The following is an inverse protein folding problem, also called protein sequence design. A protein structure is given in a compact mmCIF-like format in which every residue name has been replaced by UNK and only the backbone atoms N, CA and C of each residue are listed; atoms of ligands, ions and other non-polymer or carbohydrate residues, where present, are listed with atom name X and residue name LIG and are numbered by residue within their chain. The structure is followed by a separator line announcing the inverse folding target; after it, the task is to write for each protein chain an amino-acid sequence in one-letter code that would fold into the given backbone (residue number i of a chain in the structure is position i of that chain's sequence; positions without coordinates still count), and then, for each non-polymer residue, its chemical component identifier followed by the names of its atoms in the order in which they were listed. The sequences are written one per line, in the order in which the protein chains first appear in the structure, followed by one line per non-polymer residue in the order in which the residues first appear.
data_IF_552671630192
#
_entry.id   IF_552671630192
#
_cell.length_a   1.000
_cell.length_b   1.000
_cell.length_c   1.000
_cell.angle_alpha   90.00
_cell.angle_beta   90.00
_cell.angle_gamma   90.00
#
_symmetry.space_group_name_H-M   'P 1'
#
loop_
_entity.id
_entity.type
_entity.pdbx_description
1 polymer ?
#
# COMPACT_ATOMS: atom_id res chain seq x y z
N UNK A 1 0.39 -15.10 -36.66
CA UNK A 1 -0.80 -14.15 -36.23
C UNK A 1 -1.22 -14.35 -35.05
N UNK A 2 -0.63 -13.52 -34.09
CA UNK A 2 -1.30 -13.47 -32.89
C UNK A 2 -2.47 -12.59 -32.77
N UNK A 3 -3.29 -13.94 -32.18
CA UNK A 3 -4.51 -13.45 -31.71
C UNK A 3 -4.65 -13.26 -30.14
N UNK A 4 -4.41 -11.81 -29.96
CA UNK A 4 -4.62 -10.89 -28.42
C UNK A 4 -6.15 -10.76 -28.64
N UNK A 5 -6.77 -12.07 -27.48
CA UNK A 5 -8.05 -11.65 -27.37
C UNK A 5 -8.05 -11.05 -26.64
N UNK A 6 -8.46 -9.47 -26.70
CA UNK A 6 -8.70 -8.48 -25.46
C UNK A 6 -10.13 -8.70 -25.05
N UNK A 7 -10.40 -9.50 -23.95
CA UNK A 7 -11.18 -9.49 -22.95
C UNK A 7 -11.59 -8.92 -21.87
N UNK A 8 -11.61 -7.16 -22.05
CA UNK A 8 -11.42 -6.10 -21.31
C UNK A 8 -13.42 -6.54 -20.49
N UNK A 9 -12.61 -6.51 -19.23
CA UNK A 9 -14.02 -6.31 -18.29
C UNK A 9 -14.35 -7.15 -17.21
N UNK A 10 -13.68 -7.76 -16.24
CA UNK A 10 -14.31 -7.27 -14.76
C UNK A 10 -13.13 -8.19 -13.84
N UNK A 11 -13.15 -6.96 -12.88
CA UNK A 11 -12.52 -6.76 -11.03
C UNK A 11 -12.14 -8.48 -11.02
N UNK A 12 -10.39 -7.71 -10.95
CA UNK A 12 -9.76 -8.44 -10.14
C UNK A 12 -9.04 -9.91 -9.73
N UNK A 13 -9.07 -10.35 -11.26
CA UNK A 13 -8.30 -11.81 -11.99
C UNK A 13 -7.22 -11.32 -12.70
N UNK A 14 -5.72 -11.47 -12.81
CA UNK A 14 -4.91 -11.78 -13.69
C UNK A 14 -5.01 -12.68 -14.12
N UNK A 15 -5.99 -13.37 -15.08
CA UNK A 15 -6.01 -14.42 -16.10
C UNK A 15 -4.17 -14.54 -16.82
N UNK A 16 -3.61 -15.78 -16.60
CA UNK A 16 -2.66 -16.06 -17.17
C UNK A 16 -2.23 -16.30 -18.53
N UNK A 17 -1.51 -16.16 -19.46
CA UNK A 17 -1.22 -16.22 -20.99
C UNK A 17 -1.24 -17.71 -21.00
N UNK A 18 -2.19 -18.41 -22.47
CA UNK A 18 -2.62 -19.29 -22.68
C UNK A 18 -1.40 -19.71 -23.67
N UNK A 19 -0.57 -20.62 -24.08
CA UNK A 19 0.10 -21.01 -25.32
C UNK A 19 -0.14 -22.20 -25.74
N UNK A 20 -0.31 -22.33 -27.09
CA UNK A 20 -1.19 -24.23 -27.56
C UNK A 20 0.04 -24.19 -28.37
N UNK A 21 0.33 -25.52 -27.95
CA UNK A 21 1.70 -26.25 -27.79
C UNK A 21 1.07 -27.45 -28.66
N UNK A 22 0.71 -28.14 -29.80
CA UNK A 22 0.45 -29.08 -30.17
C UNK A 22 -0.82 -29.35 -29.74
N UNK A 23 -1.83 -28.34 -29.53
CA UNK A 23 -3.53 -28.30 -29.71
C UNK A 23 -3.72 -28.08 -28.19
N UNK A 24 -2.75 -28.07 -27.27
CA UNK A 24 -3.35 -28.25 -26.08
C UNK A 24 -2.81 -26.66 -25.15
N UNK A 25 -3.59 -26.13 -24.31
CA UNK A 25 -3.72 -24.69 -24.08
C UNK A 25 -2.61 -25.04 -22.71
N UNK A 26 -1.26 -24.53 -22.46
CA UNK A 26 -0.69 -24.27 -21.54
C UNK A 26 -0.60 -22.84 -20.71
N UNK A 27 -1.10 -23.18 -19.44
CA UNK A 27 -0.65 -21.56 -18.96
C UNK A 27 0.31 -21.21 -18.21
N UNK A 28 0.61 -19.97 -18.39
CA UNK A 28 1.91 -19.74 -18.47
C UNK A 28 1.30 -19.00 -16.61
N UNK A 29 2.63 -18.98 -15.86
CA UNK A 29 2.87 -18.69 -14.39
C UNK A 29 2.94 -16.76 -14.06
N UNK A 30 2.67 -16.11 -13.30
CA UNK A 30 2.99 -14.93 -13.11
C UNK A 30 4.26 -14.59 -13.10
N UNK A 31 5.59 -15.16 -12.99
CA UNK A 31 6.67 -15.65 -13.40
C UNK A 31 6.98 -15.76 -14.73
N UNK A 32 6.14 -15.39 -15.85
CA UNK A 32 6.32 -15.58 -17.06
C UNK A 32 6.62 -16.83 -17.70
N UNK A 33 6.75 -18.08 -16.69
CA UNK A 33 6.99 -19.40 -17.32
C UNK A 33 5.84 -20.25 -17.77
N UNK A 34 6.15 -21.17 -18.75
CA UNK A 34 4.80 -22.00 -19.28
C UNK A 34 5.25 -23.12 -18.40
N UNK A 35 3.84 -23.40 -17.82
CA UNK A 35 3.29 -24.36 -16.36
C UNK A 35 4.13 -24.31 -15.46
N UNK A 36 4.16 -23.22 -15.22
CA UNK A 36 4.60 -22.21 -14.00
C UNK A 36 3.34 -22.55 -13.23
N UNK A 37 3.44 -23.30 -11.76
CA UNK A 37 2.18 -22.59 -10.85
C UNK A 37 1.78 -21.73 -9.99
N UNK A 38 3.25 -20.22 -10.35
CA UNK A 38 3.21 -19.48 -9.79
C UNK A 38 2.15 -18.28 -10.01
N UNK A 39 1.50 -18.08 -8.76
CA UNK A 39 0.53 -16.85 -8.80
C UNK A 39 0.86 -15.64 -7.71
N UNK A 40 -0.06 -14.50 -9.07
CA UNK A 40 0.05 -13.42 -7.58
C UNK A 40 -0.42 -13.81 -6.26
N UNK A 41 0.16 -13.24 -5.67
CA UNK A 41 -0.77 -13.10 -4.02
C UNK A 41 -1.67 -11.58 -4.01
N UNK A 42 -2.12 -11.80 -2.78
CA UNK A 42 -3.19 -9.92 -2.73
C UNK A 42 -2.18 -8.90 -2.87
N UNK A 43 -0.95 -8.60 -3.00
CA UNK A 43 -0.05 -7.77 -3.21
C UNK A 43 0.03 -7.66 -4.03
N UNK A 44 -0.15 -8.33 -5.40
CA UNK A 44 0.08 -8.52 -6.56
C UNK A 44 2.01 -8.72 -7.09
N UNK A 45 2.18 -9.50 -6.09
CA UNK A 45 3.78 -9.64 -5.49
C UNK A 45 3.95 -11.73 -6.58
N UNK A 46 4.54 -11.72 -7.66
CA UNK A 46 4.33 -13.21 -8.42
C UNK A 46 5.35 -13.80 -7.03
N UNK A 47 4.26 -15.08 -6.97
CA UNK A 47 4.79 -16.05 -5.78
C UNK A 47 5.52 -15.30 -4.00
N UNK A 48 4.72 -14.22 -3.92
CA UNK A 48 4.56 -13.50 -2.55
C UNK A 48 3.53 -14.78 -1.76
N UNK A 49 3.87 -14.08 -0.30
CA UNK A 49 3.08 -14.65 1.16
C UNK A 49 1.96 -14.15 1.92
N UNK A 50 1.55 -12.66 0.84
CA UNK A 50 0.86 -11.46 1.26
C UNK A 50 1.20 -10.76 2.32
N UNK A 51 2.86 -10.43 2.40
CA UNK A 51 2.82 -9.26 3.74
C UNK A 51 3.46 -8.53 3.23
N UNK A 52 3.50 -7.70 1.54
CA UNK A 52 3.89 -6.54 0.75
C UNK A 52 3.30 -5.43 0.99
N UNK A 53 1.90 -5.70 1.47
CA UNK A 53 1.03 -4.95 1.64
C UNK A 53 0.11 -5.51 2.93
N UNK A 54 -0.56 -3.98 3.25
CA UNK A 54 -1.89 -4.26 4.09
C UNK A 54 -2.79 -4.14 3.82
N UNK A 55 -4.20 -4.48 4.21
CA UNK A 55 -5.18 -4.61 4.02
C UNK A 55 -6.23 -4.83 5.23
N UNK A 56 -6.78 -4.16 5.85
CA UNK A 56 -8.10 -4.37 6.98
C UNK A 56 -9.03 -3.37 7.18
N UNK A 57 -10.24 -3.86 8.29
CA UNK A 57 -11.34 -3.14 8.48
C UNK A 57 -10.79 -2.83 9.83
N UNK A 58 -10.87 -1.72 10.61
CA UNK A 58 -11.00 -0.85 11.93
C UNK A 58 -12.95 -1.25 12.45
N UNK A 59 -13.01 -1.75 12.86
CA UNK A 59 -14.35 -1.50 13.64
C UNK A 59 -14.68 -1.14 15.12
N UNK A 60 -13.81 -1.13 15.98
CA UNK A 60 -13.56 -0.45 17.02
C UNK A 60 -14.09 0.75 17.74
N UNK A 61 -14.83 0.80 18.94
CA UNK A 61 -15.16 2.79 18.83
C UNK A 61 -14.87 3.28 20.13
N UNK A 62 -13.61 3.83 20.53
CA UNK A 62 -13.88 4.32 22.08
C UNK A 62 -13.68 5.81 21.98
N UNK A 63 -14.85 6.46 22.63
CA UNK A 63 -14.88 7.50 22.33
C UNK A 63 -13.16 8.40 22.78
N UNK A 64 -12.93 9.39 21.84
CA UNK A 64 -11.37 10.36 21.80
C UNK A 64 -10.70 9.32 20.56
N UNK A 65 -9.59 9.75 20.55
CA UNK A 65 -8.47 9.31 19.68
C UNK A 65 -8.59 7.55 19.80
N UNK A 66 -8.15 6.77 18.71
CA UNK A 66 -8.20 5.16 18.72
C UNK A 66 -7.31 5.44 18.08
N UNK A 67 -5.97 4.21 18.50
CA UNK A 67 -4.83 4.20 17.25
C UNK A 67 -5.58 3.03 15.87
N UNK A 68 -5.19 3.19 14.96
CA UNK A 68 -5.52 2.29 14.15
C UNK A 68 -4.79 1.23 14.12
N UNK A 69 -3.81 1.86 13.13
CA UNK A 69 -2.35 1.12 12.63
C UNK A 69 -1.24 2.43 12.27
N UNK A 70 -0.14 1.90 12.84
CA UNK A 70 0.91 2.37 12.19
C UNK A 70 1.67 2.44 10.58
N UNK A 71 1.12 3.39 10.15
CA UNK A 71 1.80 2.95 8.44
C UNK A 71 3.46 3.52 8.28
N UNK A 72 4.35 2.46 7.98
CA UNK A 72 5.43 2.40 7.75
C UNK A 72 6.46 3.54 7.52
N UNK A 73 7.65 3.68 7.68
CA UNK A 73 8.50 4.27 6.49
C UNK A 73 8.60 3.58 5.19
N UNK A 74 8.51 4.11 4.15
CA UNK A 74 8.66 3.01 2.70
C UNK A 74 7.15 3.21 2.34
N UNK A 75 6.08 3.25 3.13
CA UNK A 75 5.20 3.01 2.92
C UNK A 75 4.30 3.95 1.75
N UNK A 76 3.98 2.94 0.41
CA UNK A 76 3.17 3.68 -0.92
C UNK A 76 1.84 3.34 -0.90
N UNK A 77 1.37 3.88 -1.91
CA UNK A 77 -0.29 3.80 -1.73
C UNK A 77 -1.49 3.43 -1.42
N UNK A 78 -1.37 4.40 -0.05
CA UNK A 78 -1.56 4.46 0.99
C UNK A 78 -3.42 5.02 0.92
N UNK A 79 -4.65 4.29 0.43
CA UNK A 79 -5.53 4.77 1.05
C UNK A 79 -6.38 4.31 1.75
N UNK A 80 -6.91 5.66 2.59
CA UNK A 80 -7.65 5.07 4.11
C UNK A 80 -8.87 5.85 3.50
N UNK A 81 -10.45 4.69 4.14
CA UNK A 81 -11.28 5.04 3.96
C UNK A 81 -12.40 5.31 4.99
N UNK A 82 -12.85 6.29 5.38
CA UNK A 82 -13.61 6.55 6.31
C UNK A 82 -15.16 6.90 5.64
N UNK A 83 -16.37 5.72 6.45
CA UNK A 83 -17.58 6.05 6.31
C UNK A 83 -18.89 6.04 7.15
N UNK A 84 -19.57 6.60 7.07
CA UNK A 84 -20.63 6.58 8.36
C UNK A 84 -21.69 5.64 7.98
N UNK A 85 -21.98 4.79 6.73
CA UNK A 85 -22.47 3.84 6.46
C UNK A 85 -24.16 4.51 6.28
N UNK A 86 -24.13 6.03 6.19
CA UNK A 86 -25.33 6.39 6.56
C UNK A 86 -25.13 7.85 5.57
N UNK A 87 -26.33 8.65 4.60
CA UNK A 87 -25.66 9.43 3.84
C UNK A 87 -25.80 10.84 4.70
N UNK A 88 -25.93 10.86 6.35
CA UNK A 88 -25.61 11.95 6.90
C UNK A 88 -24.28 12.69 6.55
N UNK A 89 -23.87 13.78 6.62
CA UNK A 89 -22.42 14.72 6.41
C UNK A 89 -21.56 14.27 8.01
N UNK A 90 -22.19 13.81 8.81
CA UNK A 90 -20.97 13.39 9.91
C UNK A 90 -21.86 12.15 10.83
N UNK A 91 -21.16 11.08 11.00
CA UNK A 91 -21.46 10.31 12.17
C UNK A 91 -20.48 10.37 13.71
N UNK A 92 -20.09 11.70 13.62
CA UNK A 92 -18.96 12.05 14.62
C UNK A 92 -17.86 11.12 14.84
N UNK A 93 -17.15 10.77 13.43
CA UNK A 93 -16.09 9.74 13.03
C UNK A 93 -15.00 10.71 12.34
N UNK A 94 -13.91 10.76 12.40
CA UNK A 94 -13.36 11.69 11.61
C UNK A 94 -11.83 11.24 11.70
N UNK A 95 -11.13 11.43 10.71
CA UNK A 95 -9.69 10.76 10.35
C UNK A 95 -9.17 11.57 10.51
N UNK A 96 -7.52 10.56 11.64
CA UNK A 96 -6.58 11.69 11.97
C UNK A 96 -5.14 11.18 11.44
N UNK A 97 -4.23 11.53 11.68
CA UNK A 97 -2.94 11.06 11.55
C UNK A 97 -1.63 12.12 12.47
N UNK A 98 -1.11 10.79 13.43
CA UNK A 98 -0.37 11.29 14.48
C UNK A 98 0.91 10.51 14.13
N UNK A 99 1.79 11.51 14.42
CA UNK A 99 3.47 11.37 14.30
C UNK A 99 3.87 11.02 15.61
N UNK A 100 5.21 9.85 15.46
CA UNK A 100 5.82 9.28 16.57
C UNK A 100 6.03 10.37 17.57
N UNK A 101 6.10 11.64 17.56
CA UNK A 101 6.41 12.68 18.14
C UNK A 101 5.42 13.22 19.31
N UNK A 102 4.36 12.66 18.94
CA UNK A 102 3.03 13.00 19.48
C UNK A 102 2.17 13.96 18.88
N UNK A 103 2.70 14.50 17.85
CA UNK A 103 2.40 15.85 17.41
C UNK A 103 1.35 15.07 16.26
N UNK A 104 0.39 16.12 15.09
CA UNK A 104 -0.88 15.50 15.09
C UNK A 104 -0.11 16.49 13.48
N UNK A 105 -0.20 15.46 12.19
CA UNK A 105 0.04 16.06 10.99
C UNK A 105 -1.66 16.56 10.17
N UNK A 106 -2.70 15.79 10.58
CA UNK A 106 -4.05 16.10 10.16
C UNK A 106 -4.82 16.26 11.44
N UNK A 107 -5.94 17.11 11.59
CA UNK A 107 -6.98 16.57 13.13
C UNK A 107 -6.78 16.22 14.43
N UNK A 108 -5.70 17.10 14.84
CA UNK A 108 -5.42 16.91 16.32
C UNK A 108 -6.04 17.90 16.83
N UNK A 109 -5.55 17.93 18.44
CA UNK A 109 -6.20 18.96 19.32
C UNK A 109 -7.92 19.35 19.21
N UNK A 110 -8.76 17.87 18.77
CA UNK A 110 -9.61 18.48 18.20
C UNK A 110 -10.37 19.10 17.23
N UNK A 111 -9.35 19.40 16.34
CA UNK A 111 -9.40 20.45 15.29
C UNK A 111 -9.44 20.24 14.09
N UNK A 112 -10.82 20.04 13.29
CA UNK A 112 -11.03 19.48 11.91
C UNK A 112 -10.49 20.18 10.84
N UNK A 113 -9.98 19.45 10.19
CA UNK A 113 -10.29 20.30 8.57
C UNK A 113 -11.33 19.47 7.47
N UNK A 114 -12.02 20.59 7.49
CA UNK A 114 -13.15 20.62 7.12
C UNK A 114 -13.13 20.17 5.79
N UNK A 115 -12.39 20.63 4.82
CA UNK A 115 -12.21 21.01 3.45
C UNK A 115 -10.95 20.02 2.64
N UNK A 116 -11.00 19.28 1.47
CA UNK A 116 -9.90 18.88 0.76
C UNK A 116 -8.52 19.81 0.73
N UNK A 117 -7.69 18.87 1.26
CA UNK A 117 -6.47 19.51 1.39
C UNK A 117 -5.25 18.64 1.39
N UNK A 118 -3.95 19.53 1.07
CA UNK A 118 -2.90 18.72 1.04
C UNK A 118 -2.40 18.24 2.57
N UNK A 119 -1.66 17.47 2.97
CA UNK A 119 -1.60 17.33 4.15
C UNK A 119 0.42 17.31 3.43
N UNK A 120 1.27 18.33 4.50
CA UNK A 120 2.48 18.38 4.78
C UNK A 120 3.27 18.00 5.50
N UNK A 121 3.37 16.52 5.48
CA UNK A 121 4.75 15.84 6.54
C UNK A 121 5.81 16.52 6.31
N UNK A 122 6.56 16.53 7.34
CA UNK A 122 7.62 17.37 7.76
C UNK A 122 8.90 16.81 6.92
N UNK A 123 8.86 15.81 6.70
CA UNK A 123 9.71 14.99 5.63
C UNK A 123 9.56 15.21 4.29
N UNK A 124 8.69 15.74 3.43
CA UNK A 124 8.30 16.54 2.78
C UNK A 124 7.40 15.64 1.77
N UNK A 125 6.93 14.42 2.14
CA UNK A 125 5.94 13.32 1.81
C UNK A 125 4.55 14.42 1.99
N UNK A 126 3.41 14.12 0.72
CA UNK A 126 2.57 14.80 0.56
C UNK A 126 1.17 13.74 0.79
N UNK A 127 0.28 14.37 1.51
CA UNK A 127 -0.98 13.04 2.01
C UNK A 127 -2.02 14.14 0.87
N UNK A 128 -3.02 13.97 0.37
CA UNK A 128 -4.24 14.00 0.07
C UNK A 128 -5.46 13.70 1.40
N UNK A 129 -6.19 14.49 1.45
CA UNK A 129 -7.24 14.41 2.59
C UNK A 129 -8.60 15.08 1.99
N UNK A 130 -9.86 14.78 1.98
CA UNK A 130 -11.02 15.08 1.46
C UNK A 130 -11.81 15.91 2.21
N UNK A 131 -11.62 16.19 3.39
CA UNK A 131 -12.21 16.65 4.38
C UNK A 131 -13.17 16.36 5.40
N UNK A 132 -13.03 16.54 6.75
CA UNK A 132 -14.08 16.01 7.59
C UNK A 132 -15.90 16.29 7.47
N UNK A 133 -16.16 17.38 5.89
CA UNK A 133 -17.76 17.41 6.18
C UNK A 133 -17.90 16.03 4.80
N UNK A 134 -17.02 15.17 4.52
CA UNK A 134 -17.52 14.46 3.36
C UNK A 134 -18.12 12.99 3.95
N UNK A 135 -19.17 12.77 3.30
CA UNK A 135 -19.86 11.91 3.92
C UNK A 135 -18.75 10.53 3.66
N UNK A 136 -17.70 10.14 2.96
CA UNK A 136 -16.97 9.58 2.39
C UNK A 136 -15.37 9.94 3.07
N UNK A 137 -14.87 10.30 4.34
CA UNK A 137 -13.31 11.11 4.00
C UNK A 137 -12.18 9.98 4.16
N UNK A 138 -11.63 10.47 3.18
CA UNK A 138 -10.57 9.77 2.51
C UNK A 138 -8.99 10.46 2.79
N UNK A 139 -8.02 9.77 2.90
CA UNK A 139 -6.85 9.75 2.81
C UNK A 139 -6.13 9.10 1.69
N UNK A 140 -5.27 9.80 0.76
CA UNK A 140 -4.36 9.12 -0.39
C UNK A 140 -2.99 9.60 -0.52
N UNK A 141 -2.21 8.89 -0.60
CA UNK A 141 -1.23 9.11 -0.60
C UNK A 141 -0.02 8.32 -1.49
N UNK A 142 0.37 8.68 -2.38
CA UNK A 142 1.68 7.94 -3.18
C UNK A 142 2.49 7.69 -2.55
N UNK A 143 3.55 7.85 -1.83
CA UNK A 143 4.11 7.53 -0.69
C UNK A 143 5.69 7.69 -1.81
N UNK A 144 6.69 7.01 -1.29
CA UNK A 144 7.54 6.22 -0.06
C UNK A 144 7.11 7.55 0.95
N UNK A 145 6.68 7.00 2.19
CA UNK A 145 6.47 7.69 3.19
C UNK A 145 8.24 7.53 3.54
N UNK A 146 8.52 9.13 4.72
CA UNK A 146 9.98 9.36 5.16
C UNK A 146 9.68 9.17 6.65
N UNK A 147 9.12 9.27 7.28
CA UNK A 147 8.41 9.04 8.30
C UNK A 147 7.27 8.30 8.83
N UNK A 148 7.20 7.76 9.59
CA UNK A 148 6.15 6.81 10.36
C UNK A 148 4.54 7.87 10.75
N UNK A 149 3.34 6.82 10.26
CA UNK A 149 2.42 8.01 10.77
C UNK A 149 1.35 6.99 11.46
N UNK A 150 0.64 7.49 12.62
CA UNK A 150 -0.66 6.59 13.29
C UNK A 150 -1.57 7.20 12.97
N UNK A 151 -2.15 6.15 11.88
CA UNK A 151 -3.71 6.17 11.44
C UNK A 151 -4.39 6.16 13.04
N UNK A 152 -5.23 7.33 12.84
CA UNK A 152 -6.25 7.60 14.27
C UNK A 152 -7.80 7.48 13.77
N UNK A 153 -8.74 6.98 14.43
CA UNK A 153 -10.03 7.32 14.55
C UNK A 153 -10.47 8.35 15.58
N UNK A 154 -11.26 9.67 14.87
CA UNK A 154 -11.17 10.62 15.95
C UNK A 154 -12.97 10.44 16.27
N UNK A 155 -13.51 9.72 17.77
CA UNK A 155 -14.55 9.46 18.11
C UNK A 155 -15.12 10.28 18.82
N UNK A 156 -16.19 11.02 18.41
CA UNK A 156 -16.96 12.27 18.97
C UNK A 156 -18.40 11.98 19.80
N UNK A 157 -18.75 10.86 19.40
CA UNK A 157 -20.23 10.47 19.58
C UNK A 157 -20.37 8.27 19.70
N UNK A 158 -20.69 8.42 20.68
CA UNK A 158 -20.81 7.07 20.91
C UNK A 158 -21.94 6.22 19.88
N UNK A 159 -22.58 6.66 19.86
CA UNK A 159 -24.01 6.08 18.35
C UNK A 159 -23.29 5.42 16.99
N UNK A 160 -22.28 5.20 16.85
CA UNK A 160 -22.28 4.69 15.36
C UNK A 160 -20.54 4.31 15.50
N UNK A 161 -20.23 2.96 15.06
CA UNK A 161 -19.03 1.93 14.69
C UNK A 161 -18.47 2.55 13.61
N UNK A 162 -16.97 2.87 13.87
CA UNK A 162 -16.50 3.42 13.28
C UNK A 162 -16.07 2.32 11.47
N UNK A 163 -16.58 2.78 10.61
CA UNK A 163 -15.85 1.80 9.46
C UNK A 163 -14.72 2.34 8.91
N UNK A 164 -13.65 2.25 9.10
CA UNK A 164 -12.28 2.60 8.53
C UNK A 164 -11.49 1.41 8.27
N UNK A 165 -11.62 1.68 6.77
CA UNK A 165 -10.80 0.73 5.75
C UNK A 165 -9.65 1.30 5.61
N UNK A 166 -7.94 0.39 5.04
CA UNK A 166 -7.00 1.28 5.01
C UNK A 166 -6.57 0.32 4.01
N UNK A 167 -5.44 0.48 3.17
CA UNK A 167 -4.57 -0.51 2.18
C UNK A 167 -3.61 0.70 2.26
N UNK A 168 -2.08 0.24 2.30
CA UNK A 168 -1.40 0.66 1.91
C UNK A 168 -0.13 -0.78 1.28
N UNK A 169 1.10 -0.43 0.68
CA UNK A 169 2.15 -1.21 0.33
C UNK A 169 2.89 -1.25 1.20
N UNK A 170 3.76 -2.27 2.02
CA UNK A 170 4.87 -2.10 3.03
C UNK A 170 6.00 -2.25 2.05
N UNK A 171 7.40 -1.47 2.69
CA UNK A 171 8.40 -1.53 1.72
C UNK A 171 9.07 -3.45 1.91
N UNK A 172 9.45 -3.67 0.73
CA UNK A 172 10.14 -5.16 0.76
C UNK A 172 11.69 -4.50 1.80
N UNK A 173 11.80 -5.38 2.82
CA UNK A 173 13.23 -5.00 3.21
C UNK A 173 14.03 -5.48 2.38
N UNK A 174 15.13 -4.83 1.77
CA UNK A 174 16.26 -5.32 0.59
C UNK A 174 16.60 -6.31 0.92
N UNK A 175 16.15 -7.28 -0.47
CA UNK A 175 17.08 -8.94 -0.08
C UNK A 175 18.81 -8.87 0.27
N UNK A 176 18.93 -9.62 1.44
CA UNK A 176 20.39 -9.35 1.51
C UNK A 176 20.74 -10.61 0.42
N UNK A 177 21.40 -10.11 -0.39
CA UNK A 177 22.35 -10.54 -1.10
C UNK A 177 23.17 -11.52 -0.50
N UNK A 178 23.12 -12.88 -0.59
CA UNK A 178 23.69 -13.79 -0.01
C UNK A 178 24.83 -13.32 0.19
N UNK A 179 25.81 -13.74 1.34
CA UNK A 179 27.40 -13.66 1.34
C UNK A 179 28.15 -14.43 -0.02
N UNK A 180 27.27 -15.28 -0.48
CA UNK A 180 27.56 -16.03 -1.83
C UNK A 180 28.02 -15.30 -3.15
N UNK A 181 26.48 -14.75 -3.54
CA UNK A 181 26.73 -13.88 -4.46
C UNK A 181 27.51 -12.55 -4.19
N UNK A 182 27.69 -11.84 -2.78
CA UNK A 182 28.42 -10.88 -2.93
C UNK A 182 30.22 -11.22 -2.74
N UNK A 183 30.43 -12.43 -2.75
CA UNK A 183 31.99 -12.97 -3.09
C UNK A 183 31.92 -13.34 -4.63
N UNK A 184 31.11 -13.81 -4.94
CA UNK A 184 31.74 -13.87 -6.47
C UNK A 184 30.71 -12.35 -7.36
N UNK A 185 30.09 -11.43 -6.95
CA UNK A 185 30.75 -9.94 -7.43
C UNK A 185 31.70 -9.90 -7.02
N UNK A 186 32.27 -9.77 -5.83
CA UNK A 186 33.60 -9.25 -5.88
C UNK A 186 34.61 -9.86 -6.92
N UNK A 187 34.86 -11.04 -6.89
CA UNK A 187 35.44 -11.98 -7.98
C UNK A 187 35.47 -11.45 -9.43
N UNK A 188 34.38 -11.04 -10.14
CA UNK A 188 33.76 -10.81 -11.19
C UNK A 188 34.18 -8.89 -11.28
N UNK A 189 34.36 -8.16 -10.47
CA UNK A 189 34.63 -6.84 -10.26
C UNK A 189 36.28 -6.81 -10.49
N UNK A 190 37.14 -7.83 -10.02
CA UNK A 190 38.16 -8.15 -9.99
C UNK A 190 39.13 -8.53 -11.14
N UNK A 191 37.94 -9.56 -11.81
CA UNK A 191 38.39 -9.81 -13.25
C UNK A 191 38.52 -8.26 -14.16
N UNK A 192 37.37 -7.59 -14.05
CA UNK A 192 36.70 -7.04 -14.81
C UNK A 192 37.77 -5.67 -14.36
N UNK A 193 38.24 -5.34 -13.71
CA UNK A 193 39.82 -4.11 -13.12
C UNK A 193 40.97 -4.62 -13.92
N UNK A 194 41.22 -5.83 -13.17
CA UNK A 194 42.26 -7.04 -14.18
C UNK A 194 42.32 -6.30 -15.80
N UNK A 195 41.23 -6.88 -16.76
CA UNK A 195 41.04 -6.27 -17.94
C UNK A 195 41.03 -5.24 -18.59
N UNK A 196 40.88 -4.03 -17.33
CA UNK A 196 41.14 -3.01 -17.74
C UNK A 196 42.51 -1.84 -17.23
N UNK A 197 43.29 -2.59 -16.81
CA UNK A 197 44.43 -1.93 -16.70
C UNK A 197 45.30 -2.57 -17.51
N UNK A 198 45.55 -3.72 -18.43
CA UNK A 198 46.28 -4.25 -19.23
C UNK A 198 46.19 -3.70 -20.56
N UNK A 199 44.78 -2.24 -20.80
CA UNK A 199 45.32 -1.57 -22.11
C UNK A 199 45.71 -0.13 -21.69
#
# INVERSE_FOLDING_TARGET
MVFVEDIGKTLGHVHGACYNTGGRCIHAGCDRVIGSKKKFDKCMVCGGDNSACQYAVFLSARYGYNDVVTIPVGATHILIRQSSGSSSASDGIYLALRRRDHSYALNGNYVLAPSEQDVHLHSGSVLRYSGATKAVETIVGRGPLKEPLTLQALVVTDQKTPRLKYTFFVPKAPKRLSDQWLKQKARILEVLRSRRGHK
#
